data_IF_900694998015
#
_entry.id   IF_900694998015
#
_cell.length_a   1.000
_cell.length_b   1.000
_cell.length_c   1.000
_cell.angle_alpha   90.00
_cell.angle_beta   90.00
_cell.angle_gamma   90.00
#
_symmetry.space_group_name_H-M   'P 1'
#
loop_
_entity.id
_entity.type
_entity.pdbx_description
1 polymer ?
#
# COMPACT_ATOMS: atom_id res chain seq x y z
N UNK A 1 -0.47 28.56 -13.46
CA UNK A 1 -1.45 27.29 -14.06
C UNK A 1 -0.92 27.28 -15.28
N UNK A 2 -0.55 25.60 -15.12
CA UNK A 2 -0.53 25.07 -17.18
C UNK A 2 -1.50 24.12 -17.46
N UNK A 3 -2.90 25.05 -17.77
CA UNK A 3 -3.18 24.51 -18.64
C UNK A 3 -3.04 23.63 -20.02
N UNK A 4 -1.58 22.69 -19.67
CA UNK A 4 -1.59 21.42 -20.73
C UNK A 4 -2.66 20.42 -20.08
N UNK A 5 -3.55 20.47 -21.27
CA UNK A 5 -4.45 19.01 -21.10
C UNK A 5 -3.65 18.09 -22.10
N UNK A 6 -3.36 16.87 -20.62
CA UNK A 6 -2.17 16.32 -21.42
C UNK A 6 -3.07 14.71 -22.24
N UNK A 7 -2.38 14.62 -23.39
CA UNK A 7 -2.68 13.78 -24.06
C UNK A 7 -2.98 12.11 -23.45
N UNK A 8 -3.61 11.55 -23.27
CA UNK A 8 -4.33 10.70 -22.64
C UNK A 8 -4.05 9.18 -23.38
N UNK A 9 -4.41 9.57 -24.57
CA UNK A 9 -3.81 8.61 -25.54
C UNK A 9 -2.29 8.36 -25.88
N UNK A 10 -1.75 9.13 -26.08
CA UNK A 10 -0.07 9.30 -26.15
C UNK A 10 0.23 8.39 -24.80
N UNK A 11 0.01 8.52 -23.69
CA UNK A 11 0.67 7.78 -22.96
C UNK A 11 0.18 6.64 -22.24
N UNK A 12 -1.04 6.16 -23.09
CA UNK A 12 -1.48 4.97 -22.75
C UNK A 12 -0.40 3.73 -24.04
N UNK A 13 -0.39 4.64 -25.01
CA UNK A 13 0.57 3.27 -26.08
C UNK A 13 2.05 3.44 -26.04
N UNK A 14 2.45 4.72 -25.13
CA UNK A 14 4.09 4.68 -25.06
C UNK A 14 4.72 4.54 -23.77
N UNK A 15 3.88 4.14 -22.92
CA UNK A 15 4.07 4.15 -21.43
C UNK A 15 5.05 2.40 -21.19
N UNK A 16 5.77 2.38 -20.63
CA UNK A 16 6.36 0.95 -20.31
C UNK A 16 5.03 0.31 -19.29
N UNK A 17 5.20 -1.17 -18.88
CA UNK A 17 3.58 -1.70 -18.87
C UNK A 17 3.35 -1.29 -17.21
N UNK A 18 4.51 -0.93 -16.52
CA UNK A 18 4.32 -0.94 -15.29
C UNK A 18 3.93 0.38 -15.25
N UNK A 19 3.99 1.35 -15.97
CA UNK A 19 3.45 2.63 -15.54
C UNK A 19 1.99 3.25 -16.29
N UNK A 20 1.75 2.62 -17.42
CA UNK A 20 0.39 2.11 -17.75
C UNK A 20 -0.83 1.55 -16.78
N UNK A 21 0.57 0.36 -16.57
CA UNK A 21 -0.66 -0.65 -14.74
C UNK A 21 -0.94 0.20 -13.47
N UNK A 22 0.37 0.93 -13.01
CA UNK A 22 0.04 2.13 -12.59
C UNK A 22 -0.58 2.90 -12.59
N UNK A 23 -0.64 3.69 -13.54
CA UNK A 23 -1.83 4.64 -14.11
C UNK A 23 -3.27 4.18 -13.75
N UNK A 24 -4.13 3.02 -14.67
CA UNK A 24 -5.04 2.32 -14.17
C UNK A 24 -5.09 2.20 -13.09
N UNK A 25 -4.10 1.49 -12.25
CA UNK A 25 -4.64 1.00 -11.00
C UNK A 25 -5.39 2.35 -9.97
N UNK A 26 -4.36 3.39 -9.97
CA UNK A 26 -4.51 4.89 -9.27
C UNK A 26 -5.79 5.13 -9.94
N UNK A 27 -6.64 4.99 -10.78
CA UNK A 27 -7.68 5.21 -11.67
C UNK A 27 -8.65 4.79 -10.80
N UNK A 28 -8.21 3.50 -11.19
CA UNK A 28 -9.55 2.55 -9.66
C UNK A 28 -9.70 2.67 -8.51
N UNK A 29 -8.53 2.72 -8.09
CA UNK A 29 -8.78 3.55 -6.64
C UNK A 29 -9.20 4.86 -6.46
N UNK A 30 -9.55 5.93 -7.08
CA UNK A 30 -9.66 6.93 -7.13
C UNK A 30 -10.92 6.64 -7.39
N UNK A 31 -11.52 5.98 -8.54
CA UNK A 31 -12.97 6.09 -8.82
C UNK A 31 -13.90 4.94 -7.02
N UNK A 32 -13.01 4.20 -6.84
CA UNK A 32 -13.71 3.07 -5.84
C UNK A 32 -14.04 4.06 -4.48
N UNK A 33 -13.13 4.98 -3.77
CA UNK A 33 -13.10 6.08 -3.02
C UNK A 33 -13.69 6.96 -3.59
N UNK A 34 -14.00 7.81 -4.51
CA UNK A 34 -14.40 8.82 -4.66
C UNK A 34 -15.22 8.86 -6.08
N UNK A 35 -16.64 8.12 -6.16
CA UNK A 35 -17.34 7.78 -7.48
C UNK A 35 -18.18 8.64 -8.03
N UNK A 36 -18.03 9.65 -7.64
CA UNK A 36 -18.81 11.37 -8.11
C UNK A 36 -17.53 11.65 -9.17
N UNK A 37 -16.31 11.43 -8.88
CA UNK A 37 -15.40 12.10 -9.11
C UNK A 37 -15.31 11.84 -11.05
N UNK A 38 -15.34 12.73 -11.42
CA UNK A 38 -15.22 13.13 -13.33
C UNK A 38 -14.37 12.21 -13.71
N UNK A 39 -14.38 11.28 -14.85
CA UNK A 39 -13.93 10.50 -15.32
C UNK A 39 -12.07 11.14 -15.58
N UNK A 40 -12.52 12.38 -16.27
CA UNK A 40 -11.36 13.11 -17.08
C UNK A 40 -10.25 13.51 -16.30
N UNK A 41 -10.47 13.73 -14.89
CA UNK A 41 -10.12 14.06 -13.68
C UNK A 41 -9.51 13.00 -12.71
N UNK A 42 -10.29 11.98 -12.56
CA UNK A 42 -9.50 10.23 -12.11
C UNK A 42 -8.67 9.95 -13.06
N UNK A 43 -8.38 9.87 -14.55
CA UNK A 43 -7.68 9.79 -15.57
C UNK A 43 -6.67 10.94 -15.29
N UNK A 44 -6.40 11.89 -15.31
CA UNK A 44 -5.77 12.73 -14.94
C UNK A 44 -4.55 12.57 -13.54
N UNK A 45 -5.49 12.10 -12.73
CA UNK A 45 -4.48 11.48 -11.53
C UNK A 45 -3.77 10.91 -11.86
N UNK A 46 -4.23 9.58 -12.28
CA UNK A 46 -3.93 8.05 -12.64
C UNK A 46 -2.33 8.67 -12.99
N UNK A 47 -2.13 9.10 -14.14
CA UNK A 47 -1.18 9.52 -15.24
C UNK A 47 -0.21 10.73 -14.46
N UNK A 48 -1.14 11.50 -13.82
CA UNK A 48 0.47 11.99 -12.92
C UNK A 48 1.01 11.32 -12.00
N UNK A 49 0.20 10.15 -11.45
CA UNK A 49 0.59 9.71 -10.62
C UNK A 49 1.78 8.59 -11.25
N UNK A 50 1.61 8.25 -12.46
CA UNK A 50 2.40 7.49 -13.65
C UNK A 50 3.88 8.48 -13.79
N UNK A 51 3.48 9.46 -14.50
CA UNK A 51 4.46 10.44 -14.59
C UNK A 51 5.72 10.49 -13.49
N UNK A 52 4.89 11.06 -12.41
CA UNK A 52 5.71 11.22 -11.62
C UNK A 52 6.33 10.52 -10.94
N UNK A 53 6.25 8.63 -10.89
CA UNK A 53 6.80 7.34 -10.67
C UNK A 53 7.85 7.04 -11.30
N UNK A 54 7.70 8.02 -13.23
CA UNK A 54 8.72 7.39 -14.40
C UNK A 54 9.91 8.90 -13.62
N UNK A 55 9.84 9.60 -13.41
CA UNK A 55 10.53 11.11 -13.12
C UNK A 55 11.31 10.98 -11.93
N UNK A 56 10.64 10.14 -10.95
CA UNK A 56 11.70 10.07 -9.72
C UNK A 56 12.43 8.88 -9.41
N UNK A 57 11.87 7.85 -10.31
CA UNK A 57 12.36 6.54 -10.03
C UNK A 57 12.52 5.87 -11.33
N UNK A 58 12.24 6.00 -12.43
CA UNK A 58 13.17 5.60 -13.30
C UNK A 58 14.72 5.49 -13.60
N UNK A 59 15.19 4.54 -14.26
CA UNK A 59 16.62 4.15 -14.22
C UNK A 59 17.19 3.76 -12.92
N UNK A 60 16.36 3.70 -11.93
CA UNK A 60 17.30 3.04 -10.84
C UNK A 60 16.71 1.70 -10.75
N UNK A 61 17.62 0.76 -10.09
CA UNK A 61 16.40 -0.68 -9.89
C UNK A 61 15.66 -0.77 -8.72
N UNK A 62 14.39 -0.63 -8.44
CA UNK A 62 13.94 -0.71 -7.30
C UNK A 62 13.27 -2.21 -7.18
N UNK A 63 13.76 -2.70 -6.14
CA UNK A 63 12.89 -3.56 -5.64
C UNK A 63 11.29 -3.44 -5.03
N UNK A 64 10.71 -3.59 -5.56
CA UNK A 64 9.08 -4.08 -5.11
C UNK A 64 9.07 -5.54 -4.73
N UNK A 65 8.47 -5.20 -3.95
CA UNK A 65 8.18 -6.84 -2.42
C UNK A 65 6.65 -7.43 -2.60
N UNK A 66 6.42 -8.09 -3.03
CA UNK A 66 5.06 -9.02 -3.21
C UNK A 66 4.77 -9.25 -1.87
N UNK A 67 3.83 -8.13 -1.85
CA UNK A 67 3.02 -7.90 -0.66
C UNK A 67 2.22 -9.35 -0.47
N UNK A 68 3.01 -9.44 1.20
CA UNK A 68 2.56 -10.03 2.66
C UNK A 68 3.17 -9.82 3.68
N UNK A 69 4.22 -8.94 3.80
CA UNK A 69 5.30 -8.97 4.86
C UNK A 69 5.09 -7.13 5.28
N UNK A 70 5.04 -6.55 4.36
CA UNK A 70 4.75 -5.19 4.49
C UNK A 70 4.03 -4.46 5.28
N UNK A 71 2.77 -4.62 5.18
CA UNK A 71 1.57 -4.16 6.23
C UNK A 71 1.00 -5.34 6.90
N UNK A 72 1.34 -5.12 8.24
CA UNK A 72 0.11 -6.28 8.84
C UNK A 72 -0.57 -5.14 8.45
N UNK A 73 -1.74 -6.21 7.51
CA UNK A 73 -3.16 -5.77 7.29
C UNK A 73 -4.17 -5.09 8.30
N UNK A 74 -4.86 -4.40 8.06
CA UNK A 74 -5.76 -3.91 9.09
C UNK A 74 -6.18 -4.79 10.21
N UNK A 75 -6.39 -6.64 10.11
CA UNK A 75 -6.74 -7.79 10.61
C UNK A 75 -5.89 -8.17 11.46
N UNK A 76 -4.55 -7.79 10.94
CA UNK A 76 -3.38 -8.74 11.46
C UNK A 76 -3.12 -7.36 12.99
N UNK A 77 -3.36 -6.47 12.51
CA UNK A 77 -3.33 -5.14 14.09
C UNK A 77 -4.13 -5.43 14.63
N UNK A 78 -5.29 -5.66 14.57
CA UNK A 78 -6.71 -5.87 15.14
C UNK A 78 -6.35 -6.99 15.99
N UNK A 79 -5.98 -8.15 15.69
CA UNK A 79 -5.51 -9.71 15.66
C UNK A 79 -4.54 -9.15 17.07
N UNK A 80 -3.44 -8.37 17.36
CA UNK A 80 -2.51 -8.12 17.95
C UNK A 80 -2.89 -7.23 19.21
N UNK A 81 -3.10 -6.28 18.81
CA UNK A 81 -4.58 -5.24 20.10
C UNK A 81 -5.47 -6.17 20.65
N UNK A 82 -6.30 -6.94 19.93
CA UNK A 82 -7.03 -8.26 21.13
C UNK A 82 -5.87 -9.27 21.60
N UNK A 83 -4.46 -9.29 21.60
CA UNK A 83 -4.35 -10.21 21.80
C UNK A 83 -3.32 -10.36 23.27
N UNK A 84 -3.50 -11.00 24.47
CA UNK A 84 -3.39 -10.64 25.62
C UNK A 84 -1.90 -11.85 26.56
N UNK A 85 -1.73 -12.27 25.56
CA UNK A 85 -0.33 -12.95 25.59
C UNK A 85 -0.25 -14.72 25.76
N UNK A 86 -1.71 -14.99 26.05
CA UNK A 86 -1.90 -16.77 25.96
C UNK A 86 -3.50 -16.62 25.09
N UNK A 87 -4.21 -16.20 24.76
CA UNK A 87 -5.16 -15.90 23.94
C UNK A 87 -5.10 -16.58 22.64
N UNK A 88 -3.84 -16.97 22.17
CA UNK A 88 -4.26 -17.25 20.72
C UNK A 88 -4.78 -18.61 20.11
N UNK A 89 -5.31 -19.32 20.99
CA UNK A 89 -6.76 -20.41 20.17
C UNK A 89 -8.06 -19.51 19.68
N UNK A 90 -7.97 -18.71 20.88
CA UNK A 90 -9.59 -18.05 21.18
C UNK A 90 -9.58 -16.91 19.54
N UNK A 91 -7.82 -16.54 19.47
CA UNK A 91 -7.71 -15.74 18.13
C UNK A 91 -7.97 -16.63 16.66
N UNK A 92 -7.78 -17.51 17.01
CA UNK A 92 -7.63 -18.43 15.89
C UNK A 92 -8.76 -18.65 15.63
N UNK A 93 -9.95 -19.22 16.72
CA UNK A 93 -11.15 -19.36 16.09
C UNK A 93 -11.84 -18.18 15.74
N UNK A 94 -12.48 -16.79 16.56
CA UNK A 94 -12.34 -16.05 15.97
C UNK A 94 -12.44 -15.76 14.99
N UNK A 95 -10.84 -15.11 14.26
CA UNK A 95 -10.63 -15.38 12.94
C UNK A 95 -10.17 -16.01 11.91
N UNK A 96 -10.98 -17.29 12.28
CA UNK A 96 -10.90 -18.23 11.23
C UNK A 96 -9.17 -18.44 10.25
N UNK A 97 -8.40 -18.85 11.46
CA UNK A 97 -7.07 -19.03 11.30
C UNK A 97 -6.51 -19.78 11.78
N UNK A 98 -5.39 -20.69 11.21
CA UNK A 98 -4.58 -21.65 12.11
C UNK A 98 -3.54 -21.17 13.33
N UNK A 99 -3.85 -21.45 14.56
CA UNK A 99 -2.95 -21.45 15.72
C UNK A 99 -1.35 -20.69 15.00
N UNK A 100 -0.83 -21.96 14.14
CA UNK A 100 0.34 -21.13 14.15
C UNK A 100 0.79 -19.74 12.81
N UNK A 101 -0.14 -19.64 12.56
CA UNK A 101 -0.64 -18.15 11.67
C UNK A 101 -1.04 -17.14 12.99
N UNK A 102 -1.69 -17.60 14.23
CA UNK A 102 -1.68 -16.38 15.10
C UNK A 102 -0.31 -16.08 15.83
N UNK A 103 0.38 -17.34 16.05
CA UNK A 103 2.01 -17.22 16.54
C UNK A 103 2.70 -16.38 15.68
N UNK A 104 2.45 -16.12 14.17
CA UNK A 104 3.76 -15.36 13.35
C UNK A 104 3.12 -14.36 13.16
N UNK A 105 1.56 -13.97 13.22
CA UNK A 105 1.37 -12.28 13.55
C UNK A 105 1.46 -11.93 14.45
N UNK A 106 1.29 -12.43 15.92
CA UNK A 106 1.93 -11.27 17.14
C UNK A 106 3.25 -11.17 16.80
N UNK A 107 4.12 -12.59 16.68
CA UNK A 107 5.64 -11.90 16.58
C UNK A 107 5.88 -11.02 15.87
N UNK A 108 5.54 -10.71 14.26
CA UNK A 108 5.82 -9.89 13.24
C UNK A 108 5.32 -8.61 13.79
N UNK A 109 4.09 -8.34 14.15
CA UNK A 109 3.45 -7.01 14.56
C UNK A 109 4.53 -6.08 15.62
N UNK A 110 4.51 -7.60 16.41
CA UNK A 110 5.52 -6.82 17.84
C UNK A 110 6.79 -6.64 17.27
N UNK A 111 7.23 -6.94 16.28
CA UNK A 111 8.77 -6.15 16.19
C UNK A 111 8.61 -5.40 15.41
N UNK A 112 7.62 -5.03 14.34
CA UNK A 112 7.44 -3.80 13.54
C UNK A 112 6.85 -2.65 14.81
N UNK A 113 6.23 -2.72 15.81
CA UNK A 113 5.79 -1.62 16.44
C UNK A 113 7.31 -1.38 17.61
N UNK A 114 8.21 -2.10 17.93
CA UNK A 114 9.41 -1.95 18.65
C UNK A 114 10.23 -0.95 17.26
N UNK A 115 10.36 -1.70 16.49
CA UNK A 115 10.89 -1.00 15.62
C UNK A 115 10.23 0.52 15.50
N UNK A 116 9.38 0.76 15.03
CA UNK A 116 8.53 1.87 14.77
C UNK A 116 9.20 2.78 16.33
N UNK A 117 8.94 2.28 17.58
CA UNK A 117 9.02 3.26 18.82
C UNK A 117 10.54 3.54 19.29
N UNK A 118 11.43 2.40 18.62
CA UNK A 118 13.12 2.29 18.36
C UNK A 118 13.47 3.93 17.78
N UNK A 119 12.77 3.54 16.50
CA UNK A 119 13.09 5.10 15.61
C UNK A 119 12.76 6.06 16.42
N UNK A 120 12.05 6.46 16.75
CA UNK A 120 11.26 7.47 17.78
C UNK A 120 12.45 8.49 18.89
N UNK A 121 13.30 7.19 19.22
CA UNK A 121 13.85 7.51 20.43
C UNK A 121 15.21 7.86 20.28
N UNK A 122 15.61 7.69 18.70
CA UNK A 122 16.51 8.54 18.05
C UNK A 122 16.33 10.02 17.49
N UNK A 123 15.36 10.56 17.28
CA UNK A 123 14.54 11.13 16.37
C UNK A 123 14.72 13.02 17.45
N UNK A 124 14.49 12.48 18.75
CA UNK A 124 14.50 13.49 19.81
C UNK A 124 16.00 14.22 20.26
N UNK A 125 16.91 13.92 19.46
CA UNK A 125 18.26 13.84 20.17
C UNK A 125 19.53 15.39 19.26
#
# INVERSE_FOLDING_TARGET
MIDAKFDNNDFQTKAPDLLADLAKYTVMAVRECYPEMDAETAENIGMIVALKTGYNWGGLNVYVPKSMSLFACEREKQIFNEFTGNNHAYLAKKYGLSLQWIYKIVKRVQKEEIAKRQFDMFAQS
#
